data_IF_969923904806
#
_entry.id   IF_969923904806
#
_cell.length_a   1.000
_cell.length_b   1.000
_cell.length_c   1.000
_cell.angle_alpha   90.00
_cell.angle_beta   90.00
_cell.angle_gamma   90.00
#
_symmetry.space_group_name_H-M   'P 1'
#
loop_
_entity.id
_entity.type
_entity.pdbx_description
1 polymer ?
#
# COMPACT_ATOMS: atom_id res chain seq x y z
N UNK A 1 10.65 -28.78 -1.76
CA UNK A 1 12.08 -28.95 -1.84
C UNK A 1 12.16 -29.54 -0.33
N UNK A 2 13.14 -30.52 0.24
CA UNK A 2 13.65 -30.52 1.51
C UNK A 2 15.16 -30.05 1.89
N UNK A 3 14.80 -29.93 3.15
CA UNK A 3 15.91 -29.15 3.51
C UNK A 3 17.50 -29.04 3.61
N UNK A 4 17.60 -30.59 3.05
CA UNK A 4 19.30 -31.45 2.38
C UNK A 4 19.12 -31.35 1.17
N UNK A 5 18.55 -30.93 0.61
CA UNK A 5 18.36 -30.62 -1.04
C UNK A 5 18.49 -29.61 -1.65
N UNK A 6 17.79 -28.52 -0.62
CA UNK A 6 18.38 -26.92 -0.60
C UNK A 6 19.85 -26.80 -0.41
N UNK A 7 20.37 -27.56 1.26
CA UNK A 7 21.53 -27.00 1.24
C UNK A 7 22.66 -27.62 0.43
N UNK A 8 22.44 -28.89 0.01
CA UNK A 8 23.06 -29.39 -1.40
C UNK A 8 23.53 -28.35 -2.58
N UNK A 9 21.96 -28.18 -2.97
CA UNK A 9 21.82 -27.34 -4.18
C UNK A 9 22.54 -25.64 -3.50
N UNK A 10 22.68 -25.35 -3.03
CA UNK A 10 23.08 -24.39 -2.37
C UNK A 10 24.77 -24.44 -2.36
N UNK A 11 25.55 -25.43 -1.84
CA UNK A 11 26.50 -25.46 -1.76
C UNK A 11 27.30 -25.59 -3.56
N UNK A 12 25.85 -26.08 -4.46
CA UNK A 12 26.88 -26.07 -5.63
C UNK A 12 26.87 -25.39 -6.35
N UNK A 13 26.44 -24.11 -6.04
CA UNK A 13 25.95 -22.73 -6.39
C UNK A 13 27.49 -22.20 -6.42
N UNK A 14 28.34 -22.41 -5.41
CA UNK A 14 29.63 -21.76 -4.87
C UNK A 14 30.90 -21.77 -6.01
N UNK A 15 30.22 -23.14 -6.82
CA UNK A 15 30.92 -23.52 -8.02
C UNK A 15 30.86 -22.56 -9.73
N UNK A 16 30.66 -21.48 -9.32
CA UNK A 16 30.74 -20.41 -10.20
C UNK A 16 31.03 -20.49 -11.40
N UNK A 17 32.13 -21.01 -11.90
CA UNK A 17 33.14 -20.95 -13.17
C UNK A 17 32.40 -22.54 -13.60
N UNK A 18 31.51 -23.16 -13.08
CA UNK A 18 31.48 -24.49 -13.77
C UNK A 18 29.73 -24.34 -14.56
N UNK A 19 29.58 -25.03 -15.60
CA UNK A 19 28.15 -24.84 -16.17
C UNK A 19 26.93 -25.87 -15.27
N UNK A 20 27.79 -26.81 -14.51
CA UNK A 20 27.09 -27.43 -13.90
C UNK A 20 26.51 -26.67 -12.28
N UNK A 21 27.39 -25.48 -11.77
CA UNK A 21 26.97 -24.52 -10.43
C UNK A 21 26.30 -23.14 -11.25
N UNK A 22 26.40 -23.15 -12.56
CA UNK A 22 25.38 -21.87 -13.24
C UNK A 22 24.07 -22.56 -13.31
N UNK A 23 23.80 -24.28 -13.45
CA UNK A 23 21.89 -24.23 -13.63
C UNK A 23 22.14 -24.68 -12.14
N UNK A 24 23.32 -25.06 -11.28
CA UNK A 24 23.03 -25.27 -9.54
C UNK A 24 21.98 -23.50 -8.73
N UNK A 25 23.13 -22.58 -9.59
CA UNK A 25 22.17 -21.01 -9.15
C UNK A 25 20.65 -21.02 -9.77
N UNK A 26 20.27 -20.90 -10.92
CA UNK A 26 19.78 -20.60 -12.02
C UNK A 26 18.54 -21.92 -10.78
N UNK A 27 18.50 -22.88 -10.38
CA UNK A 27 17.14 -23.34 -9.94
C UNK A 27 17.33 -23.51 -8.52
N UNK A 28 18.41 -22.62 -7.87
CA UNK A 28 18.34 -21.85 -6.59
C UNK A 28 17.35 -20.40 -6.69
N UNK A 29 17.66 -19.87 -7.46
CA UNK A 29 17.44 -18.13 -7.64
C UNK A 29 15.43 -18.96 -8.22
N UNK A 30 15.42 -19.69 -8.70
CA UNK A 30 14.16 -20.57 -8.87
C UNK A 30 13.21 -20.86 -7.45
N UNK A 31 14.10 -21.70 -6.67
CA UNK A 31 13.52 -21.89 -5.35
C UNK A 31 13.16 -20.50 -4.81
N UNK A 32 13.78 -19.95 -5.00
CA UNK A 32 13.97 -19.11 -3.82
C UNK A 32 12.34 -17.64 -4.44
N UNK A 33 12.24 -17.97 -5.71
CA UNK A 33 11.06 -16.76 -6.05
C UNK A 33 10.07 -17.57 -5.34
N UNK A 34 9.34 -18.37 -5.20
CA UNK A 34 8.08 -18.64 -4.00
C UNK A 34 7.95 -18.05 -3.05
N UNK A 35 8.92 -18.38 -2.19
CA UNK A 35 8.97 -17.18 -0.78
C UNK A 35 9.27 -16.05 -0.59
N UNK A 36 9.72 -15.58 -1.88
CA UNK A 36 9.94 -13.73 -1.77
C UNK A 36 8.54 -13.76 -2.20
N UNK A 37 7.77 -14.10 -3.24
CA UNK A 37 6.78 -13.68 -3.92
C UNK A 37 5.68 -13.88 -2.48
N UNK A 38 5.40 -14.86 -1.54
CA UNK A 38 4.69 -15.32 -0.71
C UNK A 38 4.87 -13.95 0.54
N UNK A 39 6.01 -13.98 0.53
CA UNK A 39 6.47 -13.01 1.77
C UNK A 39 6.38 -11.40 1.34
N UNK A 40 6.03 -10.93 0.07
CA UNK A 40 5.64 -9.95 -0.73
C UNK A 40 4.49 -9.28 -0.64
N UNK A 41 3.62 -10.56 -0.93
CA UNK A 41 1.79 -10.23 -0.56
C UNK A 41 1.37 -10.43 0.52
N UNK A 42 2.01 -10.76 1.40
CA UNK A 42 1.84 -10.38 3.09
C UNK A 42 2.53 -9.10 3.71
N UNK A 43 3.31 -9.04 3.19
CA UNK A 43 3.95 -7.71 3.60
C UNK A 43 3.76 -6.37 2.79
N UNK A 44 3.32 -6.42 1.43
CA UNK A 44 2.89 -5.14 0.52
C UNK A 44 1.70 -4.84 1.51
N UNK A 45 1.41 -3.39 1.81
CA UNK A 45 0.13 -2.94 1.88
C UNK A 45 -0.80 -2.46 0.50
N UNK A 46 -0.08 -2.18 -0.49
CA UNK A 46 -0.50 -1.90 -1.78
C UNK A 46 -1.42 -2.76 -2.41
N UNK A 47 -1.13 -4.25 -2.58
CA UNK A 47 -1.28 -5.42 -3.15
C UNK A 47 -2.46 -5.97 -1.88
N UNK A 48 -2.89 -5.25 -0.55
CA UNK A 48 -4.27 -5.35 0.06
C UNK A 48 -5.21 -4.43 -0.28
N UNK A 49 -4.75 -3.09 -0.89
CA UNK A 49 -5.51 -2.11 -0.79
C UNK A 49 -5.66 -2.14 -2.09
N UNK A 50 -5.49 -2.60 -3.05
CA UNK A 50 -5.71 -2.62 -4.95
C UNK A 50 -5.61 -3.79 -5.54
N UNK A 51 -7.06 -3.89 -6.44
CA UNK A 51 -6.46 -4.98 -7.48
C UNK A 51 -5.73 -4.66 -7.87
N UNK A 52 -4.97 -6.89 -7.68
CA UNK A 52 -3.40 -6.80 -8.50
C UNK A 52 -3.77 -7.35 -10.31
N UNK A 53 -3.18 -6.93 -11.15
CA UNK A 53 -3.63 -7.05 -12.56
C UNK A 53 -2.35 -7.17 -13.29
N UNK A 54 -2.73 -9.00 -13.51
CA UNK A 54 -1.42 -9.23 -13.96
C UNK A 54 -1.62 -9.38 -15.67
N UNK A 55 -0.93 -8.47 -16.24
CA UNK A 55 -1.00 -8.33 -18.07
C UNK A 55 -0.24 -9.63 -18.59
N UNK A 56 -0.20 -10.41 -19.69
CA UNK A 56 0.62 -11.22 -20.48
C UNK A 56 1.54 -10.38 -21.11
N UNK A 57 2.86 -11.11 -21.13
CA UNK A 57 4.23 -10.67 -22.03
C UNK A 57 4.04 -9.76 -23.13
N UNK A 58 4.05 -8.90 -23.27
CA UNK A 58 3.48 -7.97 -24.06
C UNK A 58 2.33 -6.80 -24.30
N UNK A 59 1.62 -7.33 -23.55
CA UNK A 59 0.44 -6.61 -23.01
C UNK A 59 0.20 -5.65 -22.87
N UNK A 60 -0.26 -3.86 -23.04
CA UNK A 60 -0.25 -3.05 -22.64
C UNK A 60 -1.07 -3.13 -21.64
N UNK A 61 -1.04 -1.86 -20.61
CA UNK A 61 -1.92 -1.41 -19.48
C UNK A 61 -2.93 -0.11 -20.13
N UNK A 62 -3.81 -0.64 -20.92
CA UNK A 62 -4.29 0.44 -21.90
C UNK A 62 -6.74 0.11 -21.15
N UNK A 63 -7.08 1.27 -20.46
CA UNK A 63 -8.12 1.08 -19.92
C UNK A 63 -8.92 2.42 -20.94
N UNK A 64 -10.06 1.80 -20.86
CA UNK A 64 -11.47 2.47 -21.35
C UNK A 64 -11.61 3.38 -20.16
N UNK A 65 -11.68 4.51 -20.56
CA UNK A 65 -11.99 5.82 -19.71
C UNK A 65 -13.90 5.69 -20.35
N UNK A 66 -14.42 4.59 -19.32
CA UNK A 66 -16.52 4.67 -19.94
C UNK A 66 -16.99 6.06 -19.74
N UNK A 67 -17.53 6.56 -20.76
CA UNK A 67 -17.98 7.52 -20.99
C UNK A 67 -19.13 8.58 -19.61
N UNK A 68 -18.87 7.74 -18.19
CA UNK A 68 -19.49 8.22 -17.35
C UNK A 68 -18.84 8.56 -15.99
N UNK A 69 -17.50 8.49 -16.53
CA UNK A 69 -16.21 8.68 -15.34
C UNK A 69 -16.13 10.42 -15.80
N UNK A 70 -16.75 11.15 -14.61
CA UNK A 70 -16.35 12.45 -14.44
C UNK A 70 -15.03 12.43 -13.12
N UNK A 71 -14.18 11.14 -12.90
CA UNK A 71 -13.19 11.19 -12.42
C UNK A 71 -11.74 11.07 -12.87
N UNK A 72 -11.24 12.34 -12.04
CA UNK A 72 -9.67 12.48 -12.49
C UNK A 72 -8.70 10.62 -12.55
N UNK A 73 -8.16 11.16 -13.20
CA UNK A 73 -7.44 9.70 -13.22
C UNK A 73 -6.10 9.99 -12.73
N UNK A 74 -5.26 9.13 -11.81
CA UNK A 74 -3.81 9.88 -11.77
C UNK A 74 -2.87 8.69 -11.87
N UNK A 75 -1.63 8.67 -12.66
CA UNK A 75 -1.33 7.68 -12.69
C UNK A 75 0.03 7.82 -12.85
N UNK A 76 1.28 7.04 -12.32
CA UNK A 76 2.56 7.20 -11.55
C UNK A 76 3.55 6.80 -13.06
N UNK A 77 4.46 7.72 -13.59
CA UNK A 77 4.85 7.47 -15.09
C UNK A 77 6.03 6.29 -14.55
N UNK A 78 7.05 6.50 -13.47
CA UNK A 78 7.97 5.78 -12.66
C UNK A 78 8.40 5.71 -11.72
N UNK A 79 9.37 5.35 -11.23
CA UNK A 79 10.06 5.56 -9.85
C UNK A 79 10.13 7.07 -9.46
N UNK A 80 10.44 7.22 -8.70
CA UNK A 80 11.09 8.84 -8.02
C UNK A 80 10.02 10.18 -8.67
N UNK A 81 8.86 9.25 -9.79
CA UNK A 81 7.51 10.71 -10.03
C UNK A 81 6.89 11.19 -9.32
N UNK A 82 6.20 12.15 -8.93
CA UNK A 82 5.15 11.87 -8.67
C UNK A 82 3.65 12.02 -9.42
N UNK A 83 2.44 11.36 -8.93
CA UNK A 83 1.65 11.01 -10.00
C UNK A 83 1.25 12.29 -10.74
N UNK A 84 0.73 11.99 -12.10
CA UNK A 84 0.35 13.13 -12.53
C UNK A 84 -1.18 12.90 -12.73
N UNK A 85 -2.07 14.08 -12.95
CA UNK A 85 -3.55 14.43 -13.32
C UNK A 85 -3.71 14.16 -14.59
N UNK A 86 -3.91 12.58 -15.21
CA UNK A 86 -4.06 12.48 -16.50
C UNK A 86 -5.56 13.31 -16.72
N UNK A 87 -5.74 14.22 -16.94
CA UNK A 87 -6.88 15.08 -17.94
C UNK A 87 -6.98 14.98 -19.33
N UNK A 88 -6.92 14.02 -19.98
CA UNK A 88 -7.13 14.38 -21.66
C UNK A 88 -8.45 14.33 -21.76
N UNK A 89 -8.84 15.42 -21.96
CA UNK A 89 -10.39 15.97 -22.23
C UNK A 89 -10.91 15.48 -23.46
N UNK A 90 -9.70 14.74 -24.83
CA UNK A 90 -10.77 14.06 -25.90
C UNK A 90 -10.11 12.29 -25.46
N UNK A 91 -9.78 11.68 -24.95
CA UNK A 91 -9.07 10.67 -25.14
C UNK A 91 -9.95 9.31 -24.26
N UNK A 92 -10.13 8.36 -25.11
CA UNK A 92 -11.22 7.10 -24.94
C UNK A 92 -10.66 6.31 -24.10
N UNK A 93 -9.63 6.72 -23.99
CA UNK A 93 -8.53 5.29 -23.41
C UNK A 93 -7.09 6.13 -22.53
N UNK A 94 -7.12 5.29 -21.39
CA UNK A 94 -5.45 5.83 -20.64
C UNK A 94 -4.67 4.90 -20.72
N UNK A 95 -3.37 5.21 -20.93
CA UNK A 95 -2.18 4.55 -20.69
C UNK A 95 -1.55 4.95 -19.65
N UNK A 96 -1.29 3.68 -19.01
CA UNK A 96 -0.43 3.19 -18.02
C UNK A 96 0.84 2.41 -18.16
N UNK A 97 1.74 3.57 -18.33
CA UNK A 97 3.46 3.38 -17.89
C UNK A 97 3.98 2.27 -17.26
N UNK A 98 4.14 1.16 -17.20
CA UNK A 98 4.92 -0.23 -16.88
C UNK A 98 6.20 0.29 -16.65
N UNK A 99 6.67 0.39 -14.88
CA UNK A 99 8.30 0.14 -14.67
C UNK A 99 8.52 -0.96 -13.93
N UNK A 100 9.62 -1.28 -13.95
CA UNK A 100 10.35 -2.41 -12.77
C UNK A 100 10.96 -1.87 -11.68
N UNK A 101 10.35 -2.30 -10.41
CA UNK A 101 10.73 -2.25 -9.13
C UNK A 101 12.19 -3.32 -8.85
N UNK A 102 13.04 -2.93 -8.64
CA UNK A 102 14.21 -4.17 -8.51
C UNK A 102 15.31 -4.35 -7.23
N UNK A 103 15.36 -5.09 -6.44
CA UNK A 103 16.00 -5.07 -4.93
C UNK A 103 17.17 -6.01 -5.26
N UNK A 104 18.24 -6.00 -5.24
CA UNK A 104 19.40 -7.24 -4.41
C UNK A 104 20.04 -7.35 -3.69
N UNK A 105 20.53 -8.18 -2.90
CA UNK A 105 20.63 -8.51 -1.84
C UNK A 105 22.12 -9.85 -2.37
N UNK A 106 23.10 -9.35 -1.50
CA UNK A 106 24.31 -10.41 -2.05
C UNK A 106 24.75 -11.13 -0.53
N UNK A 107 26.22 -11.99 -1.03
CA UNK A 107 26.32 -13.01 0.36
C UNK A 107 28.11 -13.18 -0.44
N UNK A 108 28.80 -13.41 0.82
CA UNK A 108 29.87 -13.86 0.47
C UNK A 108 29.40 -15.56 -0.11
N UNK A 109 30.49 -16.01 -1.37
CA UNK A 109 30.24 -17.36 -1.53
C UNK A 109 30.77 -18.43 -0.32
N UNK A 110 31.51 -18.29 0.57
CA UNK A 110 31.82 -18.94 1.73
C UNK A 110 30.57 -18.83 2.33
N UNK A 111 29.14 -18.43 2.78
CA UNK A 111 28.53 -19.45 3.05
C UNK A 111 27.71 -20.12 1.93
N UNK A 112 28.06 -20.25 0.88
CA UNK A 112 27.65 -21.11 -0.22
C UNK A 112 28.24 -22.40 0.44
N UNK A 113 29.23 -21.87 0.35
CA UNK A 113 30.35 -23.30 0.43
C UNK A 113 29.91 -24.22 1.93
N UNK A 114 30.05 -23.40 3.35
CA UNK A 114 29.37 -23.73 4.28
C UNK A 114 27.74 -24.23 4.63
N UNK A 115 26.94 -24.30 3.46
CA UNK A 115 25.92 -24.88 3.23
C UNK A 115 24.98 -23.91 4.27
N UNK A 116 24.59 -22.62 4.56
CA UNK A 116 24.29 -22.02 5.12
C UNK A 116 23.09 -20.93 4.74
N UNK A 117 22.24 -22.07 4.30
CA UNK A 117 20.86 -21.96 4.03
C UNK A 117 20.23 -21.08 4.28
N UNK A 118 20.16 -20.57 6.06
CA UNK A 118 19.47 -19.56 7.17
C UNK A 118 19.98 -18.66 6.16
N UNK A 119 20.94 -17.81 5.66
CA UNK A 119 21.63 -16.78 4.98
C UNK A 119 20.56 -16.16 4.03
N UNK A 120 21.03 -17.45 2.62
CA UNK A 120 19.85 -17.22 1.72
C UNK A 120 18.56 -17.02 2.13
N UNK A 121 18.21 -17.37 3.29
CA UNK A 121 16.76 -17.25 3.28
C UNK A 121 16.22 -15.90 3.83
N UNK A 122 17.50 -15.35 4.86
CA UNK A 122 17.24 -14.22 4.90
C UNK A 122 17.42 -12.87 4.24
N UNK A 123 18.21 -13.18 2.90
CA UNK A 123 18.09 -12.37 1.51
C UNK A 123 17.32 -12.22 1.28
N UNK A 124 16.08 -13.18 0.89
CA UNK A 124 15.22 -13.55 0.00
C UNK A 124 13.98 -12.79 1.02
N UNK A 125 14.12 -12.98 2.55
CA UNK A 125 13.32 -11.66 3.81
C UNK A 125 13.43 -10.71 2.87
N UNK A 126 14.69 -10.15 3.02
CA UNK A 126 15.11 -8.97 3.46
C UNK A 126 14.55 -8.08 1.53
N UNK A 127 14.86 -8.70 0.63
CA UNK A 127 14.49 -8.60 -0.39
C UNK A 127 13.21 -8.30 -0.72
N UNK A 128 12.01 -9.34 -0.38
CA UNK A 128 10.52 -9.07 -0.40
C UNK A 128 10.43 -8.16 0.40
N UNK A 129 10.81 -7.83 1.65
CA UNK A 129 10.78 -6.32 2.55
C UNK A 129 10.79 -4.96 1.87
N UNK A 130 12.02 -4.76 1.15
CA UNK A 130 12.68 -3.73 0.31
C UNK A 130 11.55 -3.66 -1.30
N UNK A 131 10.82 -4.66 -1.84
CA UNK A 131 10.14 -4.44 -2.53
C UNK A 131 8.68 -3.99 -2.25
N UNK A 132 8.22 -4.27 -0.86
CA UNK A 132 6.94 -3.79 -0.30
C UNK A 132 7.39 -2.20 0.02
N UNK A 133 8.37 -1.97 0.53
CA UNK A 133 8.31 -0.71 0.92
C UNK A 133 8.13 0.57 -0.49
N UNK A 134 9.40 -0.35 -1.28
CA UNK A 134 9.21 0.40 -3.00
C UNK A 134 7.59 0.49 -3.16
N UNK A 135 6.61 -0.41 -3.25
CA UNK A 135 5.53 -0.44 -3.48
C UNK A 135 4.66 0.21 -2.86
N UNK A 136 4.66 -0.06 -1.69
CA UNK A 136 4.21 1.32 -0.52
C UNK A 136 4.14 2.45 -0.93
N UNK A 137 5.85 3.34 -1.18
CA UNK A 137 6.08 4.31 -1.81
C UNK A 137 5.49 4.70 -3.02
N UNK A 138 5.43 4.12 -3.67
CA UNK A 138 4.80 4.65 -5.37
C UNK A 138 2.91 4.35 -4.63
N UNK A 139 2.25 3.49 -4.43
CA UNK A 139 1.01 3.55 -4.18
C UNK A 139 0.56 4.95 -3.38
N UNK A 140 1.65 5.14 -2.08
CA UNK A 140 1.33 6.26 -1.41
C UNK A 140 1.32 7.90 -2.55
N UNK A 141 2.72 7.94 -3.21
CA UNK A 141 2.43 8.77 -4.31
C UNK A 141 1.82 8.91 -5.45
N UNK A 142 0.75 7.99 -5.46
CA UNK A 142 -0.86 8.08 -6.41
C UNK A 142 -1.83 8.66 -5.08
N UNK A 143 -1.79 8.07 -4.30
CA UNK A 143 -3.09 7.99 -3.20
C UNK A 143 -3.22 9.63 -2.68
N UNK A 144 -2.05 10.11 -2.40
CA UNK A 144 -1.66 11.27 -1.90
C UNK A 144 -2.82 12.32 -2.76
N UNK A 145 -1.83 12.67 -3.70
CA UNK A 145 -2.00 13.74 -4.63
C UNK A 145 -4.19 13.38 -5.25
N UNK A 146 -4.14 12.32 -5.68
CA UNK A 146 -5.92 12.13 -5.45
C UNK A 146 -6.71 12.33 -4.43
N UNK A 147 -6.10 12.38 -3.22
CA UNK A 147 -6.85 12.59 -1.79
C UNK A 147 -6.99 14.04 -1.83
N UNK A 148 -5.47 14.66 -2.26
CA UNK A 148 -5.53 15.91 -1.30
C UNK A 148 -6.04 17.36 -2.45
N UNK A 149 -5.92 16.85 -3.85
CA UNK A 149 -5.57 17.51 -5.05
C UNK A 149 -7.26 18.12 -4.93
N UNK A 150 -7.92 19.45 -5.02
CA UNK A 150 -8.85 20.08 -5.41
C UNK A 150 -8.76 20.30 -7.32
N UNK A 151 -9.61 19.76 -7.98
CA UNK A 151 -9.53 20.03 -9.27
C UNK A 151 -10.65 20.90 -9.57
N UNK A 152 -10.39 22.14 -10.35
CA UNK A 152 -11.07 22.63 -11.38
C UNK A 152 -10.98 22.64 -12.76
N UNK A 153 -11.95 21.88 -13.12
CA UNK A 153 -11.36 21.41 -14.67
C UNK A 153 -11.35 22.62 -15.48
N UNK A 154 -9.61 22.65 -15.92
CA UNK A 154 -10.19 23.40 -17.78
C UNK A 154 -10.75 22.57 -18.62
N UNK A 155 -12.36 22.49 -18.50
CA UNK A 155 -12.83 22.10 -19.31
C UNK A 155 -14.38 21.45 -19.27
N UNK A 156 -14.75 20.21 -19.79
CA UNK A 156 -16.31 19.94 -19.69
C UNK A 156 -16.61 19.40 -17.49
N UNK A 157 -15.44 18.69 -17.73
CA UNK A 157 -15.75 18.67 -15.80
C UNK A 157 -15.76 19.93 -14.69
N UNK A 158 -17.06 19.49 -14.04
CA UNK A 158 -17.01 20.78 -12.65
C UNK A 158 -16.15 20.30 -11.59
N UNK A 159 -15.82 21.60 -10.91
CA UNK A 159 -14.91 21.99 -10.09
C UNK A 159 -15.70 20.96 -9.11
N UNK A 160 -14.13 19.92 -9.02
CA UNK A 160 -14.73 18.88 -7.41
C UNK A 160 -12.97 19.33 -6.28
N UNK A 161 -14.23 19.58 -4.80
CA UNK A 161 -13.34 19.63 -3.97
C UNK A 161 -12.24 18.65 -3.67
N UNK A 162 -11.50 18.75 -3.03
CA UNK A 162 -10.63 17.03 -2.31
C UNK A 162 -11.84 16.40 -1.30
N UNK A 163 -11.97 15.49 -1.60
CA UNK A 163 -12.98 14.77 -0.13
C UNK A 163 -12.05 14.53 1.24
N UNK A 164 -11.52 15.35 1.62
CA UNK A 164 -10.99 15.71 3.09
C UNK A 164 -12.26 16.22 3.97
N UNK A 165 -12.74 15.38 4.84
CA UNK A 165 -13.93 15.88 6.10
C UNK A 165 -13.13 16.19 7.48
N UNK A 166 -13.12 17.25 7.72
CA UNK A 166 -12.84 17.70 8.68
C UNK A 166 -13.92 18.45 9.81
N UNK A 167 -13.42 17.92 11.45
CA UNK A 167 -14.64 18.57 12.62
C UNK A 167 -14.56 20.65 12.40
N UNK A 168 -15.62 20.88 12.22
CA UNK A 168 -15.38 22.64 12.72
C UNK A 168 -14.51 22.74 13.73
N UNK A 169 -13.82 24.12 13.53
CA UNK A 169 -12.49 24.17 14.49
C UNK A 169 -12.86 24.60 15.62
N UNK A 170 -14.22 24.76 16.13
CA UNK A 170 -14.93 25.24 17.61
C UNK A 170 -15.12 23.61 17.99
N UNK A 171 -15.16 22.68 17.52
CA UNK A 171 -15.63 21.38 18.22
C UNK A 171 -14.58 20.89 18.96
N UNK A 172 -14.84 20.34 20.28
CA UNK A 172 -13.72 19.70 21.52
C UNK A 172 -13.06 18.12 20.71
N UNK A 173 -13.78 17.86 19.31
CA UNK A 173 -12.99 16.62 18.40
C UNK A 173 -12.12 17.39 17.11
N UNK A 174 -11.79 18.43 17.70
CA UNK A 174 -11.22 18.89 16.16
C UNK A 174 -9.59 19.24 16.00
N UNK A 175 -9.02 18.63 15.13
CA UNK A 175 -7.16 18.14 15.74
C UNK A 175 -7.44 16.58 15.86
N UNK A 176 -8.25 15.62 16.44
CA UNK A 176 -8.17 14.36 16.89
C UNK A 176 -9.27 13.76 15.70
N UNK A 177 -9.18 12.53 15.80
CA UNK A 177 -9.66 11.02 15.18
C UNK A 177 -11.32 11.07 16.32
N UNK A 178 -11.68 12.02 15.77
CA UNK A 178 -13.38 12.03 16.93
C UNK A 178 -14.60 11.08 16.20
N UNK A 179 -14.98 10.86 17.02
CA UNK A 179 -16.42 10.04 16.60
C UNK A 179 -16.93 10.81 15.68
N UNK A 180 -17.61 12.23 16.05
CA UNK A 180 -18.20 12.53 15.17
C UNK A 180 -17.51 13.26 13.63
N UNK A 181 -15.88 13.01 13.12
CA UNK A 181 -15.61 12.73 12.15
C UNK A 181 -15.54 11.51 11.71
N UNK A 182 -15.71 10.83 11.82
CA UNK A 182 -16.24 9.29 11.82
C UNK A 182 -17.72 8.92 11.06
N UNK A 183 -18.27 10.01 11.50
CA UNK A 183 -19.69 9.68 11.65
C UNK A 183 -19.87 10.85 10.22
N UNK A 184 -19.53 11.62 9.78
CA UNK A 184 -19.85 12.92 9.12
C UNK A 184 -18.78 12.05 7.57
N UNK A 185 -17.88 11.09 7.64
CA UNK A 185 -17.06 10.30 6.80
C UNK A 185 -18.22 9.55 6.49
N UNK A 186 -18.74 8.16 7.27
CA UNK A 186 -19.63 7.69 6.38
C UNK A 186 -21.29 8.62 6.27
N UNK A 187 -21.83 9.47 6.43
CA UNK A 187 -22.31 10.56 5.63
C UNK A 187 -22.48 10.69 5.09
N UNK A 188 -20.70 11.35 4.29
CA UNK A 188 -20.62 11.97 3.18
C UNK A 188 -20.29 10.76 2.08
N UNK A 189 -19.44 9.23 2.20
CA UNK A 189 -19.88 7.89 1.22
C UNK A 189 -21.19 7.50 0.81
N UNK A 190 -22.27 8.03 2.17
CA UNK A 190 -23.62 7.43 1.72
C UNK A 190 -24.46 8.35 0.91
N UNK A 191 -24.20 9.53 1.01
CA UNK A 191 -24.63 10.30 0.18
C UNK A 191 -24.32 10.87 -1.57
N UNK A 192 -22.61 10.27 -1.50
CA UNK A 192 -22.21 9.73 -2.71
C UNK A 192 -22.39 8.49 -3.66
N UNK A 193 -23.56 7.80 -2.77
CA UNK A 193 -24.03 6.46 -3.24
C UNK A 193 -23.04 5.07 -2.80
N UNK A 194 -22.28 5.58 -1.93
CA UNK A 194 -21.10 4.71 -1.18
C UNK A 194 -21.13 4.42 -0.15
N UNK A 195 -20.12 3.04 0.27
CA UNK A 195 -20.31 2.71 1.74
C UNK A 195 -18.80 2.25 2.40
N UNK A 196 -18.80 3.37 3.56
CA UNK A 196 -17.01 3.22 3.87
C UNK A 196 -17.40 2.12 4.45
N UNK A 197 -16.37 1.13 3.93
CA UNK A 197 -15.63 0.08 4.58
C UNK A 197 -14.40 -0.44 5.19
N UNK A 198 -13.52 0.58 4.79
CA UNK A 198 -12.09 0.50 5.80
C UNK A 198 -11.89 1.74 5.78
N UNK A 199 -10.65 2.16 6.77
CA UNK A 199 -9.97 3.21 7.56
C UNK A 199 -9.02 3.13 7.84
N UNK A 200 -7.97 3.50 6.95
CA UNK A 200 -6.74 3.67 7.24
C UNK A 200 -6.26 4.74 7.92
N UNK A 201 -5.67 4.45 9.11
CA UNK A 201 -5.71 5.22 10.40
C UNK A 201 -4.09 5.11 10.78
N UNK A 202 -3.69 6.50 11.22
CA UNK A 202 -2.37 6.62 12.07
C UNK A 202 -2.24 5.81 13.40
N UNK A 203 -0.90 5.33 13.92
CA UNK A 203 -0.95 4.90 15.19
C UNK A 203 -1.32 6.26 16.53
N UNK A 204 -1.44 7.66 15.56
CA UNK A 204 -2.14 8.48 16.39
C UNK A 204 -3.00 9.07 16.68
N UNK A 205 -3.72 8.19 15.48
CA UNK A 205 -5.15 8.22 15.90
C UNK A 205 -5.81 7.54 15.90
N UNK A 206 -5.05 5.60 16.43
CA UNK A 206 -5.43 4.97 17.43
C UNK A 206 -5.53 4.92 18.66
N UNK A 207 -4.08 5.82 18.99
CA UNK A 207 -4.55 6.60 20.43
C UNK A 207 -5.70 7.61 20.78
N UNK A 208 -5.99 8.28 19.70
CA UNK A 208 -7.23 8.96 20.11
C UNK A 208 -8.54 8.45 20.26
N UNK A 209 -8.38 6.94 19.91
CA UNK A 209 -9.87 6.23 19.68
C UNK A 209 -9.47 5.69 21.01
N UNK A 210 -8.20 5.35 21.88
CA UNK A 210 -8.04 4.54 22.57
C UNK A 210 -8.14 6.08 24.18
N UNK A 211 -8.12 6.49 23.52
CA UNK A 211 -8.74 7.79 24.68
C UNK A 211 -10.09 7.76 25.10
N UNK A 212 -11.42 7.87 23.82
CA UNK A 212 -12.71 8.06 23.79
C UNK A 212 -13.08 7.71 25.49
N UNK A 213 -13.68 8.20 26.09
CA UNK A 213 -14.80 8.00 27.50
C UNK A 213 -15.94 7.57 26.96
N UNK A 214 -16.66 7.09 28.82
CA UNK A 214 -18.20 6.70 28.81
C UNK A 214 -18.90 8.13 28.17
N UNK A 215 -18.66 9.17 28.19
CA UNK A 215 -19.58 10.65 27.41
C UNK A 215 -19.77 9.88 25.73
N UNK A 216 -18.25 9.03 25.30
CA UNK A 216 -18.35 9.36 23.72
C UNK A 216 -19.32 8.09 23.07
N UNK A 217 -18.86 7.14 23.96
CA UNK A 217 -19.17 5.54 23.39
C UNK A 217 -19.93 4.90 24.55
N UNK A 218 -20.83 3.43 24.12
CA UNK A 218 -21.86 2.70 25.08
C UNK A 218 -20.62 1.67 25.58
N UNK A 219 -20.86 1.64 26.88
CA UNK A 219 -20.03 0.54 27.19
C UNK A 219 -19.51 -0.88 26.71
N UNK A 220 -20.31 -1.15 25.79
CA UNK A 220 -20.45 -2.51 24.78
C UNK A 220 -19.45 -2.34 23.77
N UNK A 221 -19.85 -1.21 22.94
CA UNK A 221 -18.64 -0.61 21.82
C UNK A 221 -17.39 -0.50 22.20
N UNK A 222 -17.23 0.16 23.77
CA UNK A 222 -15.85 0.42 24.47
C UNK A 222 -15.42 -0.74 24.45
N UNK A 223 -16.37 -1.48 24.98
CA UNK A 223 -15.56 -3.55 25.55
C UNK A 223 -14.82 -4.00 24.38
N UNK A 224 -15.45 -3.92 23.18
CA UNK A 224 -14.93 -4.36 22.18
C UNK A 224 -13.89 -4.00 21.35
N UNK A 225 -13.64 -2.18 21.16
CA UNK A 225 -12.84 -1.49 20.97
C UNK A 225 -11.57 -1.50 22.10
N UNK A 226 -11.71 -1.75 22.90
CA UNK A 226 -10.42 -1.95 24.35
C UNK A 226 -9.66 -3.11 24.18
N UNK A 227 -10.47 -4.70 24.27
CA UNK A 227 -10.62 -6.05 23.79
C UNK A 227 -9.51 -6.09 22.37
N UNK A 228 -9.87 -4.95 21.93
CA UNK A 228 -8.71 -5.21 20.08
C UNK A 228 -7.69 -4.26 20.33
N UNK A 229 -7.83 -3.52 21.66
CA UNK A 229 -6.32 -2.51 21.70
C UNK A 229 -6.54 -1.22 20.97
N UNK A 230 -7.69 -1.03 19.89
CA UNK A 230 -8.20 0.32 19.10
C UNK A 230 -7.85 -0.33 18.03
N UNK A 231 -7.87 -1.69 17.48
CA UNK A 231 -7.85 -2.04 16.30
C UNK A 231 -9.45 -3.04 16.44
N UNK A 232 -9.70 -3.68 15.03
CA UNK A 232 -11.03 -3.92 14.97
C UNK A 232 -11.82 -2.82 14.29
N UNK A 233 -13.34 -3.17 14.30
CA UNK A 233 -13.95 -2.73 13.18
C UNK A 233 -15.41 -1.56 14.74
N UNK A 234 -15.00 -0.39 13.91
CA UNK A 234 -16.11 0.80 14.42
C UNK A 234 -17.32 0.33 13.77
N UNK A 235 -18.63 0.57 13.81
CA UNK A 235 -19.85 1.04 12.98
C UNK A 235 -19.50 0.04 12.11
N UNK A 236 -18.95 -1.34 11.76
CA UNK A 236 -19.27 -1.92 10.83
C UNK A 236 -17.90 -1.70 9.61
N UNK A 237 -16.96 -0.38 9.73
CA UNK A 237 -15.85 -0.07 9.55
C UNK A 237 -14.57 -0.69 10.04
N UNK A 238 -14.01 -1.37 9.02
CA UNK A 238 -12.68 -1.92 9.41
C UNK A 238 -11.19 -0.70 9.54
N UNK A 239 -11.27 -0.92 10.89
CA UNK A 239 -10.31 0.19 10.83
C UNK A 239 -8.16 -0.90 10.63
N UNK A 240 -7.71 -0.27 10.08
CA UNK A 240 -6.27 -0.65 9.81
C UNK A 240 -5.09 0.56 10.38
N UNK A 241 -4.44 -0.47 11.38
CA UNK A 241 -3.51 0.84 11.54
C UNK A 241 -2.55 1.00 10.87
N UNK A 242 -1.99 1.82 10.59
CA UNK A 242 -0.88 2.04 9.01
C UNK A 242 0.34 3.33 9.62
N UNK A 243 1.51 2.06 10.08
CA UNK A 243 2.69 2.83 10.93
C UNK A 243 3.36 3.75 9.89
N UNK A 244 3.02 4.15 8.97
CA UNK A 244 3.56 5.29 7.82
C UNK A 244 3.11 6.33 7.82
N UNK A 245 1.62 6.34 8.17
CA UNK A 245 0.99 7.26 8.46
C UNK A 245 0.33 8.40 9.87
N UNK A 246 0.44 9.70 9.74
CA UNK A 246 0.34 10.43 10.56
C UNK A 246 1.65 11.82 10.65
N UNK A 247 1.07 12.30 11.79
CA UNK A 247 2.55 13.66 11.81
C UNK A 247 3.64 13.09 11.94
N UNK A 248 3.75 11.98 12.65
CA UNK A 248 5.50 11.74 12.60
C UNK A 248 5.70 10.58 11.91
N UNK A 249 4.49 10.19 11.04
CA UNK A 249 4.59 9.03 9.72
C UNK A 249 5.44 9.52 8.57
N UNK A 250 5.47 8.80 7.75
CA UNK A 250 6.15 9.40 6.24
C UNK A 250 4.82 9.95 5.60
N UNK A 251 4.20 9.41 5.54
CA UNK A 251 3.14 10.35 4.82
C UNK A 251 1.53 11.10 5.84
N UNK A 252 1.27 12.58 5.39
CA UNK A 252 0.33 12.84 5.81
C UNK A 252 -0.69 13.19 4.51
N UNK A 253 -1.56 12.69 5.19
CA UNK A 253 -3.07 13.10 4.09
C UNK A 253 -4.05 14.26 4.97
N UNK A 254 -3.98 14.69 6.17
CA UNK A 254 -4.94 14.89 6.71
C UNK A 254 -5.39 16.81 6.41
N UNK A 255 -4.58 17.51 5.25
CA UNK A 255 -4.93 18.68 4.42
C UNK A 255 -4.55 18.83 2.94
N UNK A 256 -5.23 19.03 2.67
CA UNK A 256 -5.31 19.72 1.58
C UNK A 256 -3.59 20.31 0.98
N UNK A 257 -2.86 21.13 1.98
CA UNK A 257 -1.42 21.13 1.54
C UNK A 257 -0.40 20.05 1.54
N UNK A 258 -0.86 18.73 2.19
CA UNK A 258 -0.24 17.76 2.16
C UNK A 258 0.22 16.97 0.85
N UNK A 259 1.45 17.77 0.11
CA UNK A 259 2.03 16.98 -0.96
C UNK A 259 3.66 17.22 -0.88
#
# INVERSE_FOLDING_TARGET
MDRKEMQALFAATAAIDTPEGMQAYKEFAAALTVPILQKLELESLMRQLFNVERLAPGAQAVYPIAEDFEIPVWVLPGLGYMAQNFIEGVGEEVYVPLFSINSSADWKVTYARDQRVDIAARAASKVAMELAQYEEECGWKVIIPAATSAFAGKGLLGPRSAPIYEVGANSIGAGYLSKELINKMIVGFKRMGRTLTHLYISPEDAADIREWTDTDIDPVTRREIFQAAGMGSIWNVQLVEVQHLGATGMYNLNDSTSG
#
